data_IF_351244675231
#
_entry.id   IF_351244675231
#
_cell.length_a   1.000
_cell.length_b   1.000
_cell.length_c   1.000
_cell.angle_alpha   90.00
_cell.angle_beta   90.00
_cell.angle_gamma   90.00
#
_symmetry.space_group_name_H-M   'P 1'
#
loop_
_entity.id
_entity.type
_entity.pdbx_description
1 polymer ?
#
# COMPACT_ATOMS: atom_id res chain seq x y z
N UNK A 1 4.51 9.41 6.57
CA UNK A 1 4.12 8.38 5.68
C UNK A 1 3.45 9.34 4.55
N UNK A 2 4.11 9.42 3.41
CA UNK A 2 3.68 10.00 2.33
C UNK A 2 3.97 8.94 1.76
N UNK A 3 3.30 7.85 1.15
CA UNK A 3 3.44 6.81 0.80
C UNK A 3 2.14 6.45 -0.53
N UNK A 4 2.09 6.49 -1.59
CA UNK A 4 1.19 5.74 -2.17
C UNK A 4 0.83 4.64 -2.43
N UNK A 5 -0.46 4.38 -2.90
CA UNK A 5 -0.59 2.96 -3.21
C UNK A 5 0.00 1.90 -3.80
N UNK A 6 0.81 2.71 -4.84
CA UNK A 6 2.13 2.05 -5.45
C UNK A 6 3.20 1.50 -4.66
N UNK A 7 3.82 1.53 -3.56
CA UNK A 7 4.41 1.19 -2.76
C UNK A 7 4.26 0.26 -2.16
N UNK A 8 3.00 -0.11 -1.92
CA UNK A 8 2.69 -1.65 -1.61
C UNK A 8 2.53 -3.02 -2.14
N UNK A 9 2.83 -2.33 -3.94
CA UNK A 9 2.90 -3.17 -5.16
C UNK A 9 3.35 -4.64 -4.78
N UNK A 10 4.72 -4.02 -4.01
CA UNK A 10 5.46 -5.15 -4.64
C UNK A 10 5.70 -5.94 -3.32
N UNK A 11 4.56 -5.93 -2.26
CA UNK A 11 4.33 -6.89 -1.93
C UNK A 11 3.18 -7.85 -1.64
N UNK A 12 2.47 -7.68 -3.12
CA UNK A 12 1.57 -8.06 -3.67
C UNK A 12 1.75 -9.41 -4.29
N UNK A 13 1.29 -10.45 -4.70
CA UNK A 13 1.42 -11.85 -5.39
C UNK A 13 1.40 -11.66 -6.93
N UNK A 14 0.71 -10.28 -7.61
CA UNK A 14 0.99 -9.82 -8.94
C UNK A 14 1.42 -8.34 -9.01
N UNK A 15 2.55 -7.57 -8.70
CA UNK A 15 3.21 -6.65 -8.37
C UNK A 15 2.91 -5.71 -9.90
N UNK A 16 3.55 -6.50 -10.79
CA UNK A 16 3.37 -5.87 -12.47
C UNK A 16 1.88 -5.97 -12.69
N UNK A 17 0.77 -6.68 -12.70
CA UNK A 17 -0.39 -6.32 -12.89
C UNK A 17 -1.31 -5.37 -11.93
N UNK A 18 -0.70 -4.92 -10.42
CA UNK A 18 -1.20 -4.01 -9.60
C UNK A 18 -0.47 -2.72 -9.71
N UNK A 19 0.39 -2.67 -10.18
CA UNK A 19 0.74 -1.26 -10.80
C UNK A 19 0.56 -0.93 -12.02
N UNK A 20 0.15 -1.80 -12.65
CA UNK A 20 -0.20 -1.25 -14.37
C UNK A 20 -2.05 -0.32 -13.80
N UNK A 21 -2.50 -1.78 -12.87
CA UNK A 21 -4.05 -0.91 -12.40
C UNK A 21 -4.21 0.52 -11.85
N UNK A 22 -2.98 0.51 -11.04
CA UNK A 22 -2.88 1.96 -9.93
C UNK A 22 -2.30 2.68 -11.39
N UNK A 23 -1.82 3.16 -12.18
CA UNK A 23 -0.58 3.56 -12.65
C UNK A 23 -1.79 4.33 -13.95
N UNK A 24 -2.99 3.38 -14.69
CA UNK A 24 -4.51 3.12 -15.18
C UNK A 24 -4.87 4.05 -14.48
N UNK A 25 -5.02 3.63 -13.09
CA UNK A 25 -6.02 4.73 -12.44
C UNK A 25 -5.93 6.24 -11.85
N UNK A 26 -4.56 6.92 -12.54
CA UNK A 26 -4.07 7.84 -12.24
C UNK A 26 -2.58 8.29 -10.80
N UNK A 27 -2.84 6.92 -10.32
CA UNK A 27 -1.42 6.88 -9.31
C UNK A 27 0.06 7.27 -10.14
N UNK A 28 0.27 8.21 -9.35
CA UNK A 28 1.82 8.80 -9.60
C UNK A 28 2.88 7.98 -9.43
N UNK A 29 3.93 7.66 -10.29
CA UNK A 29 4.89 6.17 -9.58
C UNK A 29 6.30 7.45 -9.30
N UNK A 30 6.24 8.39 -9.61
CA UNK A 30 7.44 9.66 -9.17
C UNK A 30 7.46 10.13 -7.86
N UNK A 31 5.87 10.00 -7.16
CA UNK A 31 6.09 10.26 -5.35
C UNK A 31 7.09 9.91 -4.54
N UNK A 32 7.58 10.39 -4.01
CA UNK A 32 8.49 9.58 -2.87
C UNK A 32 7.59 9.50 -1.49
N UNK A 33 8.19 9.07 -0.84
CA UNK A 33 8.29 8.52 0.58
C UNK A 33 9.24 9.79 1.35
N UNK A 34 8.67 9.50 3.12
CA UNK A 34 9.35 10.39 3.56
C UNK A 34 10.98 10.09 3.51
N UNK A 35 11.15 8.98 3.25
CA UNK A 35 12.56 8.43 3.02
C UNK A 35 13.50 8.82 1.03
N UNK A 36 12.36 9.61 0.90
CA UNK A 36 12.81 10.12 -0.85
C UNK A 36 13.38 9.48 -1.43
N UNK A 37 12.55 8.01 -1.26
CA UNK A 37 12.32 6.90 -2.08
C UNK A 37 11.17 6.33 -2.85
N UNK A 38 11.17 5.93 -4.57
CA UNK A 38 10.20 6.29 -4.99
C UNK A 38 9.79 5.00 -5.39
N UNK A 39 8.28 4.35 -5.27
CA UNK A 39 7.73 3.08 -5.53
C UNK A 39 8.59 2.15 -5.55
N UNK A 40 9.01 2.59 -7.42
CA UNK A 40 10.04 1.19 -7.76
C UNK A 40 11.24 0.91 -7.69
N UNK A 41 11.47 1.26 -6.19
CA UNK A 41 12.88 1.15 -5.62
C UNK A 41 12.41 -0.33 -4.53
N UNK A 42 11.23 -0.14 -4.17
CA UNK A 42 10.82 -1.36 -3.46
C UNK A 42 10.20 -2.50 -3.74
N UNK A 43 9.80 -2.63 -5.29
CA UNK A 43 9.77 -3.47 -5.89
C UNK A 43 10.87 -4.84 -6.33
N UNK A 44 12.42 -4.16 -6.05
CA UNK A 44 13.78 -4.34 -5.86
C UNK A 44 14.04 -4.86 -4.80
N UNK A 45 13.26 -4.19 -3.92
CA UNK A 45 13.79 -4.32 -2.34
C UNK A 45 12.18 -4.61 -1.31
N UNK A 46 11.36 -5.64 -1.75
CA UNK A 46 10.17 -6.06 -1.12
C UNK A 46 10.56 -5.79 0.53
N UNK A 47 11.87 -6.38 0.83
CA UNK A 47 11.59 -6.57 2.34
C UNK A 47 12.27 -5.28 3.10
N UNK A 48 12.25 -4.20 2.76
CA UNK A 48 12.45 -2.83 3.13
C UNK A 48 11.18 -1.99 3.48
N UNK A 49 10.20 -2.26 2.80
CA UNK A 49 8.70 -1.94 2.82
C UNK A 49 8.15 -2.95 4.58
N UNK A 50 8.43 -1.41 5.11
CA UNK A 50 7.32 -2.27 6.93
C UNK A 50 5.85 -2.30 6.13
N UNK A 51 5.43 -3.12 6.36
CA UNK A 51 3.81 -3.62 6.28
C UNK A 51 3.24 -3.61 8.05
N UNK A 52 2.12 -2.79 7.92
CA UNK A 52 1.90 -3.39 9.67
C UNK A 52 1.46 -4.36 9.59
N UNK A 53 1.72 -4.43 10.57
CA UNK A 53 1.43 -5.97 11.14
C UNK A 53 -0.37 -6.61 11.05
N UNK A 54 -0.53 -7.84 9.83
CA UNK A 54 -2.06 -7.26 10.01
C UNK A 54 -2.54 -8.41 10.71
N UNK A 55 -1.93 -9.41 11.91
CA UNK A 55 -1.94 -10.44 12.70
C UNK A 55 -3.17 -9.42 14.16
N UNK A 56 -2.91 -8.04 13.77
CA UNK A 56 -4.29 -7.30 14.53
C UNK A 56 -5.18 -7.01 13.43
N UNK A 57 -5.22 -7.27 12.67
CA UNK A 57 -6.56 -7.10 11.51
C UNK A 57 -7.61 -7.93 11.90
N UNK A 58 -7.07 -8.89 12.61
CA UNK A 58 -8.36 -9.95 12.93
C UNK A 58 -8.80 -9.94 14.46
N UNK A 59 -8.28 -8.75 14.83
CA UNK A 59 -9.03 -8.20 16.33
C UNK A 59 -10.11 -6.77 15.85
N UNK A 60 -11.06 -7.61 16.07
CA UNK A 60 -12.41 -6.28 16.11
C UNK A 60 -12.45 -5.02 15.06
N UNK A 61 -12.59 -5.44 13.37
CA UNK A 61 -13.43 -4.54 12.69
C UNK A 61 -14.74 -4.50 13.13
N UNK A 62 -15.35 -3.50 14.57
CA UNK A 62 -16.25 -2.92 15.27
C UNK A 62 -17.19 -2.83 13.99
N UNK A 63 -17.74 -3.30 13.68
CA UNK A 63 -19.05 -2.84 12.69
C UNK A 63 -19.29 -1.38 13.11
N UNK A 64 -19.03 -0.28 12.24
CA UNK A 64 -19.59 0.78 12.70
C UNK A 64 -21.46 0.89 12.36
N UNK A 65 -22.44 0.03 12.80
CA UNK A 65 -23.96 -0.42 12.45
C UNK A 65 -24.06 0.98 12.77
N UNK A 66 -24.42 2.01 12.13
CA UNK A 66 -24.79 3.83 12.52
C UNK A 66 -26.21 3.19 13.64
N UNK A 67 -25.95 3.69 14.73
CA UNK A 67 -26.86 3.31 15.72
C UNK A 67 -28.23 5.00 15.40
N UNK A 68 -29.23 3.77 15.12
CA UNK A 68 -30.19 4.65 15.36
C UNK A 68 -31.04 5.46 16.45
N UNK A 69 -31.12 6.54 17.08
CA UNK A 69 -31.76 6.59 17.89
C UNK A 69 -32.69 8.13 17.16
#
# INVERSE_FOLDING_TARGET
EGRTPLFYCCVLKDPKETWELLEGAGADPTVTDSQARIAAYYIDHPNEIELPDTRDMSGNFRRFTSGKD
#
